data_IF_133807320824
#
_entry.id   IF_133807320824
#
_cell.length_a   1.000
_cell.length_b   1.000
_cell.length_c   1.000
_cell.angle_alpha   90.00
_cell.angle_beta   90.00
_cell.angle_gamma   90.00
#
_symmetry.space_group_name_H-M   'P 1'
#
loop_
_entity.id
_entity.type
_entity.pdbx_description
1 polymer ?
#
# COMPACT_ATOMS: atom_id res chain seq x y z
N UNK A 1 -5.38 5.70 6.85
CA UNK A 1 -4.27 6.59 6.28
C UNK A 1 -3.77 7.68 7.20
N UNK A 2 -2.61 8.07 8.00
CA UNK A 2 -1.99 9.04 9.20
C UNK A 2 -1.78 9.76 7.57
N UNK A 3 -2.90 10.90 7.33
CA UNK A 3 -2.34 11.73 6.25
C UNK A 3 -1.24 12.50 7.08
N UNK A 4 -0.07 12.73 6.62
CA UNK A 4 1.35 13.53 7.38
C UNK A 4 0.91 15.03 6.51
N UNK A 5 0.79 15.70 7.34
CA UNK A 5 0.75 17.04 7.28
C UNK A 5 1.64 18.08 7.17
N UNK A 6 2.34 18.26 6.20
CA UNK A 6 3.62 19.45 6.23
C UNK A 6 3.10 20.66 6.20
N UNK A 7 3.56 21.50 6.68
CA UNK A 7 3.12 22.86 7.35
C UNK A 7 4.21 23.73 7.24
N UNK A 8 3.81 24.25 5.30
CA UNK A 8 5.17 25.07 4.96
C UNK A 8 5.38 26.26 5.30
N UNK A 9 4.07 26.75 5.95
CA UNK A 9 4.42 28.28 6.66
C UNK A 9 5.35 28.08 7.76
N UNK A 10 4.48 26.89 8.75
CA UNK A 10 5.37 27.30 10.02
C UNK A 10 6.82 26.76 10.02
N UNK A 11 6.53 25.66 8.96
CA UNK A 11 8.69 25.39 8.49
C UNK A 11 9.21 26.64 7.86
N UNK A 12 9.03 27.53 7.33
CA UNK A 12 9.43 28.54 6.62
C UNK A 12 9.96 29.83 8.09
N UNK A 13 8.71 29.65 8.26
CA UNK A 13 9.08 30.80 9.74
C UNK A 13 10.21 30.20 11.19
N UNK A 14 10.01 28.64 11.08
CA UNK A 14 11.06 28.59 11.68
C UNK A 14 12.74 28.67 11.24
N UNK A 15 12.58 28.53 9.88
CA UNK A 15 14.01 29.33 9.45
C UNK A 15 14.11 29.98 9.71
N UNK A 16 13.34 31.40 9.15
CA UNK A 16 13.35 32.54 9.66
C UNK A 16 13.83 32.76 10.96
N UNK A 17 13.35 32.25 11.79
CA UNK A 17 13.84 32.23 13.38
C UNK A 17 14.54 32.09 13.75
N UNK A 18 15.36 31.08 13.11
CA UNK A 18 16.80 30.46 13.12
C UNK A 18 17.87 31.28 12.09
N UNK A 19 17.71 32.14 11.33
CA UNK A 19 18.05 33.46 10.79
C UNK A 19 18.94 33.25 9.70
N UNK A 20 17.53 31.69 8.85
CA UNK A 20 17.66 31.66 7.29
C UNK A 20 17.38 32.76 6.54
N UNK A 21 17.75 32.68 5.56
CA UNK A 21 17.23 33.54 4.77
C UNK A 21 15.32 33.37 4.04
N UNK A 22 15.12 34.50 3.53
CA UNK A 22 13.69 34.05 3.46
C UNK A 22 13.37 33.33 1.67
N UNK A 23 14.25 33.81 1.24
CA UNK A 23 14.53 32.94 0.03
C UNK A 23 15.19 31.55 -0.06
N UNK A 24 15.68 31.20 1.04
CA UNK A 24 16.14 29.92 1.52
C UNK A 24 15.46 29.70 2.13
N UNK A 25 14.31 30.08 3.12
CA UNK A 25 13.80 29.06 3.82
C UNK A 25 12.87 28.69 2.71
N UNK A 26 12.04 29.66 2.08
CA UNK A 26 11.12 29.21 1.21
C UNK A 26 11.12 27.89 -0.43
N UNK A 27 12.78 28.11 -0.49
CA UNK A 27 13.35 26.88 -1.42
C UNK A 27 13.50 25.66 -0.77
N UNK A 28 13.76 25.59 0.62
CA UNK A 28 14.10 24.52 1.36
C UNK A 28 12.46 23.75 1.82
N UNK A 29 11.67 24.75 1.76
CA UNK A 29 10.25 24.39 2.20
C UNK A 29 9.73 23.51 1.10
N UNK A 30 10.04 23.88 -0.33
CA UNK A 30 9.63 23.85 -1.42
C UNK A 30 9.97 22.37 -2.05
N UNK A 31 11.61 22.26 -1.24
CA UNK A 31 12.00 21.13 -2.10
C UNK A 31 11.51 19.78 -1.04
N UNK A 32 11.92 19.84 0.98
CA UNK A 32 10.87 19.18 1.31
C UNK A 32 9.33 19.09 0.82
N UNK A 33 8.70 19.57 0.70
CA UNK A 33 7.27 19.59 0.29
C UNK A 33 7.26 18.55 -0.97
N UNK A 34 8.60 18.56 -2.32
CA UNK A 34 8.49 18.20 -2.87
C UNK A 34 9.18 16.38 -2.88
N UNK A 35 9.94 16.39 -2.28
CA UNK A 35 10.57 15.04 -2.26
C UNK A 35 9.38 14.75 -1.05
N UNK A 36 8.72 14.81 -0.05
CA UNK A 36 7.61 14.73 0.96
C UNK A 36 6.84 13.66 0.07
N UNK A 37 6.25 14.51 -0.67
CA UNK A 37 5.39 14.01 -1.90
C UNK A 37 5.90 12.94 -2.70
N UNK A 38 7.01 13.37 -3.28
CA UNK A 38 7.26 11.61 -4.28
C UNK A 38 7.59 10.15 -2.79
N UNK A 39 7.82 10.51 -1.91
CA UNK A 39 8.06 9.80 -1.00
C UNK A 39 6.62 8.65 -0.98
N UNK A 40 5.38 9.70 -0.88
CA UNK A 40 4.47 9.29 -0.89
C UNK A 40 3.50 8.61 -1.39
N UNK A 41 4.26 8.83 -2.92
CA UNK A 41 4.11 8.08 -4.26
C UNK A 41 4.66 6.60 -4.37
N UNK A 42 6.22 6.85 -4.12
CA UNK A 42 7.00 5.55 -3.86
C UNK A 42 6.62 4.63 -3.22
N UNK A 43 6.48 5.03 -1.55
CA UNK A 43 6.32 4.17 -0.42
C UNK A 43 5.36 2.72 -0.35
N UNK A 44 4.43 2.81 -1.12
CA UNK A 44 2.86 1.74 -0.90
C UNK A 44 3.41 1.00 -2.11
N UNK A 45 3.42 -0.66 -1.79
CA UNK A 45 2.79 -0.80 -2.41
C UNK A 45 1.38 -0.93 -1.88
N UNK A 46 0.45 -0.62 -2.65
CA UNK A 46 -0.52 -0.14 -2.14
C UNK A 46 -2.01 -0.64 -1.20
N UNK A 47 -1.95 -0.18 -0.51
CA UNK A 47 -3.45 -1.51 0.48
C UNK A 47 -4.38 -1.81 -1.21
N UNK A 48 -4.30 -1.52 -2.02
CA UNK A 48 -4.98 -1.98 -3.43
C UNK A 48 -4.14 -3.09 -3.95
N UNK A 49 -2.93 -3.47 -3.84
CA UNK A 49 -2.10 -4.51 -4.43
C UNK A 49 -2.23 -5.46 -3.10
N UNK A 50 -2.42 -5.16 -1.71
CA UNK A 50 -2.24 -6.15 -1.21
C UNK A 50 -4.10 -6.73 -0.94
N UNK A 51 -4.96 -5.76 -1.23
CA UNK A 51 -6.85 -6.40 -1.39
C UNK A 51 -6.73 -7.18 -2.73
N UNK A 52 -5.67 -6.78 -3.76
CA UNK A 52 -6.08 -7.68 -5.06
C UNK A 52 -5.10 -8.81 -4.72
N UNK A 53 -4.20 -8.67 -3.71
CA UNK A 53 -3.68 -10.38 -3.81
C UNK A 53 -4.66 -10.90 -3.21
N UNK A 54 -5.03 -10.38 -1.86
CA UNK A 54 -6.14 -11.59 -1.49
C UNK A 54 -7.36 -11.77 -1.76
N UNK A 55 -7.61 -11.68 -2.83
CA UNK A 55 -8.44 -11.95 -3.72
C UNK A 55 -8.36 -12.72 -5.01
N UNK A 56 -6.82 -12.85 -5.04
CA UNK A 56 -6.37 -13.97 -5.95
C UNK A 56 -6.54 -15.47 -5.25
N UNK A 57 -5.96 -14.84 -3.78
CA UNK A 57 -5.52 -16.25 -3.20
C UNK A 57 -7.14 -16.73 -2.62
N UNK A 58 -7.99 -16.23 -2.14
CA UNK A 58 -9.24 -16.33 -2.08
C UNK A 58 -9.84 -17.18 -3.20
N UNK A 59 -10.03 -17.10 -4.13
CA UNK A 59 -10.06 -17.37 -5.28
C UNK A 59 -9.09 -19.03 -5.65
N UNK A 60 -8.21 -18.96 -5.26
CA UNK A 60 -7.13 -20.05 -5.50
C UNK A 60 -7.70 -21.15 -4.40
N UNK A 61 -7.58 -20.60 -3.26
CA UNK A 61 -8.35 -21.32 -2.23
C UNK A 61 -9.71 -22.13 -2.32
N UNK A 62 -10.91 -21.55 -3.08
CA UNK A 62 -11.91 -22.32 -3.95
C UNK A 62 -12.08 -23.08 -4.69
N UNK A 63 -11.00 -22.60 -5.62
CA UNK A 63 -10.64 -23.41 -6.46
C UNK A 63 -9.98 -24.74 -6.40
N UNK A 64 -8.63 -24.93 -5.26
CA UNK A 64 -8.19 -26.14 -4.64
C UNK A 64 -9.57 -27.11 -3.95
N UNK A 65 -10.11 -26.30 -3.08
CA UNK A 65 -11.37 -26.87 -2.26
C UNK A 65 -12.65 -27.65 -3.49
N UNK A 66 -12.52 -27.15 -4.91
CA UNK A 66 -13.65 -28.08 -5.21
C UNK A 66 -12.88 -29.06 -6.67
N UNK A 67 -11.84 -29.02 -6.54
CA UNK A 67 -10.51 -29.70 -7.52
C UNK A 67 -10.56 -30.91 -6.50
N UNK A 68 -9.90 -30.73 -4.83
CA UNK A 68 -10.20 -31.68 -4.18
C UNK A 68 -11.57 -32.71 -4.16
N UNK A 69 -12.64 -31.79 -3.65
CA UNK A 69 -14.30 -32.32 -3.45
C UNK A 69 -14.42 -33.43 -4.93
N UNK A 70 -13.83 -32.90 -6.03
CA UNK A 70 -14.27 -33.41 -7.21
C UNK A 70 -13.05 -34.94 -7.37
N UNK A 71 -12.12 -34.87 -6.34
CA UNK A 71 -10.88 -35.51 -6.51
C UNK A 71 -11.39 -37.19 -5.38
N UNK A 72 -12.41 -36.41 -4.45
CA UNK A 72 -12.73 -37.39 -3.16
C UNK A 72 -13.92 -38.11 -4.17
N UNK A 73 -14.87 -37.34 -4.58
CA UNK A 73 -16.37 -37.60 -5.26
C UNK A 73 -16.15 -38.58 -6.35
N UNK A 74 -14.69 -38.99 -7.03
CA UNK A 74 -14.68 -40.08 -8.08
C UNK A 74 -14.47 -40.94 -7.12
N UNK A 75 -13.53 -41.07 -6.17
CA UNK A 75 -12.91 -41.87 -5.17
C UNK A 75 -14.00 -42.58 -4.20
N UNK A 76 -14.98 -41.88 -3.91
CA UNK A 76 -16.03 -42.81 -3.40
C UNK A 76 -16.84 -43.20 -4.01
N UNK A 77 -17.57 -42.78 -5.59
CA UNK A 77 -17.45 -43.53 -6.45
C UNK A 77 -17.03 -44.46 -6.81
N UNK A 78 -15.84 -44.81 -6.95
CA UNK A 78 -15.46 -46.04 -7.30
C UNK A 78 -15.22 -47.15 -6.26
N UNK A 79 -15.53 -46.98 -4.63
CA UNK A 79 -15.33 -47.48 -3.94
C UNK A 79 -16.69 -47.63 -4.06
N UNK A 80 -17.97 -47.39 -3.95
CA UNK A 80 -19.28 -47.68 -3.70
C UNK A 80 -19.91 -48.52 -4.71
N UNK A 81 -18.97 -48.31 -5.97
CA UNK A 81 -19.47 -49.25 -7.16
C UNK A 81 -18.79 -50.44 -7.41
N UNK A 82 -17.97 -51.15 -6.57
CA UNK A 82 -17.27 -52.24 -6.77
C UNK A 82 -18.00 -52.98 -5.51
#
# INVERSE_FOLDING_TARGET
>A
MSTITFDTYKFIKKLKDAGVSEAQAEAEADALSAALQESMQNQLATKSDIYRMEKELLLMKWMLGTVLAGILALILKAFLNN
#
